data_IF_286231015171
#
_entry.id   IF_286231015171
#
_cell.length_a   1.000
_cell.length_b   1.000
_cell.length_c   1.000
_cell.angle_alpha   90.00
_cell.angle_beta   90.00
_cell.angle_gamma   90.00
#
_symmetry.space_group_name_H-M   'P 1'
#
loop_
_entity.id
_entity.type
_entity.pdbx_description
1 polymer ?
#
# COMPACT_ATOMS: atom_id res chain seq x y z
N UNK A 1 5.22 35.57 53.86
CA UNK A 1 5.68 34.35 53.02
C UNK A 1 4.37 34.19 52.06
N UNK A 2 5.34 34.80 51.09
CA UNK A 2 3.69 34.17 50.02
C UNK A 2 4.24 32.90 49.16
N UNK A 3 3.46 31.52 49.46
CA UNK A 3 3.78 30.12 49.10
C UNK A 3 3.20 30.54 47.87
N UNK A 4 4.82 30.03 46.47
CA UNK A 4 4.97 29.85 45.24
C UNK A 4 4.33 28.53 45.02
N UNK A 5 3.02 28.61 44.43
CA UNK A 5 2.90 26.97 44.32
C UNK A 5 2.53 27.52 42.47
N UNK A 6 3.78 27.17 42.27
CA UNK A 6 4.07 26.31 40.80
C UNK A 6 2.94 25.69 40.35
N UNK A 7 2.31 26.34 39.74
CA UNK A 7 1.06 24.82 39.30
C UNK A 7 1.91 24.13 38.11
N UNK A 8 2.44 23.31 38.08
CA UNK A 8 2.90 21.97 36.82
C UNK A 8 1.61 21.61 35.85
N UNK A 9 1.93 23.08 35.05
CA UNK A 9 0.81 22.82 33.91
C UNK A 9 1.54 21.61 32.92
N UNK A 10 1.22 20.33 33.09
CA UNK A 10 1.34 19.31 32.42
C UNK A 10 1.65 19.69 30.65
N UNK A 11 2.70 19.69 30.20
CA UNK A 11 2.92 19.48 29.18
C UNK A 11 1.82 19.12 28.29
N UNK A 12 1.27 19.19 27.62
CA UNK A 12 0.04 19.06 26.70
C UNK A 12 0.28 17.33 25.75
N UNK A 13 -0.07 16.70 26.21
CA UNK A 13 0.44 15.20 25.55
C UNK A 13 -0.74 15.51 23.99
N UNK A 14 0.71 15.63 23.02
CA UNK A 14 0.45 15.78 21.72
C UNK A 14 -0.72 14.90 21.50
N UNK A 15 -2.10 15.05 20.94
CA UNK A 15 -3.22 13.87 20.66
C UNK A 15 -2.17 13.27 19.46
N UNK A 16 -2.26 11.61 19.57
CA UNK A 16 -2.07 11.19 18.59
C UNK A 16 -2.48 11.19 17.87
N UNK A 17 -2.78 11.14 16.43
CA UNK A 17 -3.51 11.53 15.82
C UNK A 17 -4.35 9.85 15.71
N UNK A 18 -5.22 9.68 14.85
CA UNK A 18 -6.01 8.31 14.63
C UNK A 18 -4.76 7.81 13.24
N UNK A 19 -4.02 8.58 12.35
CA UNK A 19 -3.42 7.94 11.81
C UNK A 19 -1.84 8.88 11.94
N UNK A 20 -0.66 7.96 12.15
CA UNK A 20 0.36 7.60 12.42
C UNK A 20 1.78 7.37 11.24
N UNK A 21 2.73 8.01 10.98
CA UNK A 21 3.30 7.91 10.02
C UNK A 21 4.47 6.65 10.87
N UNK A 22 4.53 5.61 10.09
CA UNK A 22 5.45 4.43 10.68
C UNK A 22 6.67 4.98 9.51
N UNK A 23 6.69 5.16 8.28
CA UNK A 23 8.00 5.34 7.20
C UNK A 23 7.76 5.74 6.39
N UNK A 24 8.32 6.48 5.54
CA UNK A 24 8.05 7.34 4.33
C UNK A 24 9.22 6.55 3.63
N UNK A 25 9.22 6.67 2.22
CA UNK A 25 10.08 5.96 0.97
C UNK A 25 9.88 6.94 0.02
N UNK A 26 11.05 7.96 -0.62
CA UNK A 26 11.06 8.35 -1.97
C UNK A 26 12.19 7.97 -2.57
N UNK A 27 12.03 7.22 -3.84
CA UNK A 27 13.42 6.72 -4.86
C UNK A 27 13.92 8.05 -5.12
N UNK A 28 15.22 7.49 -5.27
CA UNK A 28 16.34 8.55 -5.98
C UNK A 28 16.72 7.84 -6.91
N UNK A 29 16.59 7.00 -6.66
CA UNK A 29 17.01 5.81 -8.08
C UNK A 29 15.99 4.88 -8.56
N UNK A 30 15.62 4.19 -9.43
CA UNK A 30 14.67 3.05 -9.82
C UNK A 30 15.33 2.41 -9.04
N UNK A 31 14.25 1.47 -8.22
CA UNK A 31 14.27 0.09 -7.73
C UNK A 31 13.24 -0.86 -8.11
N UNK A 32 13.87 -2.44 -7.66
CA UNK A 32 12.81 -3.16 -8.03
C UNK A 32 11.91 -3.23 -7.24
N UNK A 33 11.84 -2.97 -6.00
CA UNK A 33 11.06 -3.50 -4.64
C UNK A 33 11.00 -1.88 -4.07
N UNK A 34 9.96 -1.87 -3.04
CA UNK A 34 10.14 -1.04 -1.72
C UNK A 34 9.56 -2.29 -0.24
N UNK A 35 10.52 -2.40 0.14
CA UNK A 35 9.95 -3.12 1.86
C UNK A 35 9.99 -2.31 3.23
N UNK A 36 8.81 -2.79 3.52
CA UNK A 36 8.78 -1.81 5.13
C UNK A 36 8.83 -2.92 5.79
N UNK A 37 9.85 -3.28 6.77
CA UNK A 37 9.74 -4.52 7.77
C UNK A 37 9.94 -3.55 9.18
N UNK A 38 10.03 -4.49 9.80
CA UNK A 38 10.01 -3.61 11.32
C UNK A 38 8.28 -3.27 12.24
N UNK A 39 7.47 -3.92 11.41
CA UNK A 39 6.03 -3.04 11.55
C UNK A 39 5.88 -3.16 12.94
N UNK A 40 5.59 -2.33 13.35
CA UNK A 40 5.06 -2.27 15.12
C UNK A 40 3.30 -2.97 15.01
N UNK A 41 3.16 -4.00 16.29
CA UNK A 41 1.56 -4.15 16.20
C UNK A 41 0.89 -3.68 17.08
N UNK A 42 1.80 -2.14 17.27
CA UNK A 42 0.52 -1.39 18.28
C UNK A 42 -0.52 -0.76 17.49
N UNK A 43 -1.13 -0.74 15.96
CA UNK A 43 -1.72 -0.04 15.68
C UNK A 43 -3.18 -1.22 14.92
N UNK A 44 -4.27 -0.38 15.00
CA UNK A 44 -5.32 -2.16 14.50
C UNK A 44 -5.50 -2.17 13.41
N UNK A 45 -5.22 -1.01 12.44
CA UNK A 45 -5.27 -1.61 10.64
C UNK A 45 -3.84 -0.68 10.05
N UNK A 46 -3.29 -0.99 9.25
CA UNK A 46 -2.49 -0.14 8.54
C UNK A 46 -2.70 0.33 6.76
N UNK A 47 -2.12 1.62 6.49
CA UNK A 47 -2.62 1.78 5.04
C UNK A 47 -1.42 2.48 4.34
N UNK A 48 -0.88 1.83 3.49
CA UNK A 48 -0.20 2.55 2.48
C UNK A 48 -0.55 3.47 1.58
N UNK A 49 0.29 4.42 1.29
CA UNK A 49 -0.29 5.71 0.03
C UNK A 49 1.18 5.80 -0.56
N UNK A 50 0.58 5.23 -2.01
CA UNK A 50 2.02 5.16 -2.40
C UNK A 50 1.41 6.37 -4.66
N UNK A 51 2.54 7.10 -4.46
CA UNK A 51 2.66 7.34 -5.73
C UNK A 51 3.68 6.96 -6.90
N UNK A 52 3.65 6.02 -7.61
CA UNK A 52 4.33 5.50 -8.91
C UNK A 52 4.33 5.57 -10.22
N UNK A 53 5.48 5.27 -10.48
CA UNK A 53 5.73 5.45 -11.89
C UNK A 53 6.82 4.22 -11.85
N UNK A 54 6.68 3.34 -13.28
CA UNK A 54 6.60 2.00 -13.65
C UNK A 54 8.27 2.89 -14.69
N UNK A 55 9.36 1.75 -14.86
CA UNK A 55 10.40 2.17 -15.63
C UNK A 55 9.64 1.13 -17.14
N UNK A 56 8.58 0.34 -17.23
CA UNK A 56 8.45 -0.70 -17.94
C UNK A 56 7.03 -0.04 -18.45
N UNK A 57 6.27 -0.77 -19.29
CA UNK A 57 4.92 -0.24 -19.91
C UNK A 57 4.41 -1.39 -19.69
N UNK A 58 3.04 -1.46 -19.22
CA UNK A 58 1.84 -2.52 -19.16
C UNK A 58 2.50 -3.04 -17.55
N UNK A 59 2.87 -2.59 -16.93
CA UNK A 59 3.60 -3.22 -15.09
C UNK A 59 2.63 -2.75 -14.42
N UNK A 60 2.30 -4.19 -13.84
CA UNK A 60 1.14 -4.20 -12.40
C UNK A 60 2.19 -3.93 -11.30
N UNK A 61 1.65 -3.68 -10.32
CA UNK A 61 2.07 -4.17 -8.96
C UNK A 61 1.62 -5.10 -8.41
N UNK A 62 2.68 -5.77 -7.23
CA UNK A 62 2.46 -6.75 -6.83
C UNK A 62 2.86 -6.92 -5.03
N UNK A 63 2.00 -6.75 -4.14
CA UNK A 63 1.95 -6.96 -2.93
C UNK A 63 2.11 -8.20 -2.29
N UNK A 64 2.91 -8.32 -1.51
CA UNK A 64 3.52 -9.44 -0.07
C UNK A 64 3.24 -9.16 0.91
N UNK A 65 2.97 -10.00 2.06
CA UNK A 65 3.21 -9.73 3.27
C UNK A 65 3.56 -10.83 4.30
N UNK A 66 4.82 -10.65 5.04
CA UNK A 66 6.01 -11.25 5.48
C UNK A 66 6.73 -11.82 4.85
N UNK A 67 6.99 -11.81 3.13
CA UNK A 67 8.07 -12.58 2.44
C UNK A 67 7.15 -13.28 2.08
N UNK A 68 6.01 -13.82 2.56
CA UNK A 68 5.36 -15.32 1.83
C UNK A 68 5.03 -15.07 0.16
N UNK A 69 5.42 -15.98 -0.31
CA UNK A 69 5.66 -16.10 -1.87
C UNK A 69 4.84 -17.62 -2.36
N UNK A 70 4.34 -18.14 -1.42
CA UNK A 70 3.24 -19.40 -1.52
C UNK A 70 2.11 -19.09 -1.95
N UNK A 71 1.18 -20.02 -2.59
CA UNK A 71 0.14 -19.56 -3.17
C UNK A 71 -1.05 -19.45 -2.20
N UNK A 72 -0.67 -18.77 -1.13
CA UNK A 72 -1.54 -18.22 -0.28
C UNK A 72 -2.46 -17.01 -0.11
N UNK A 73 -2.29 -16.34 -1.70
CA UNK A 73 -3.47 -15.25 -1.76
C UNK A 73 -4.64 -15.39 -2.70
N UNK A 74 -5.39 -14.72 -2.66
CA UNK A 74 -6.37 -14.64 -3.18
C UNK A 74 -6.86 -13.25 -3.64
N UNK A 75 -7.82 -12.99 -4.59
CA UNK A 75 -8.07 -11.80 -5.00
C UNK A 75 -9.42 -10.86 -5.99
N UNK A 76 -9.79 -10.52 -5.50
CA UNK A 76 -10.94 -9.69 -6.62
C UNK A 76 -10.68 -8.49 -7.32
N UNK A 77 -10.52 -8.22 -8.16
CA UNK A 77 -10.65 -6.78 -8.86
C UNK A 77 -12.21 -6.45 -9.78
N UNK A 78 -12.10 -5.07 -9.75
CA UNK A 78 -13.03 -4.39 -10.65
C UNK A 78 -12.18 -3.26 -11.34
N UNK A 79 -12.17 -3.06 -12.42
CA UNK A 79 -11.29 -1.50 -13.13
C UNK A 79 -12.40 -1.43 -14.39
N UNK A 80 -11.92 -0.10 -14.56
CA UNK A 80 -12.57 1.19 -15.54
C UNK A 80 -11.37 1.26 -16.03
N UNK A 81 -11.45 1.32 -17.23
CA UNK A 81 -10.60 2.36 -18.17
C UNK A 81 -11.11 3.63 -19.04
N UNK A 82 -12.62 3.45 -18.53
CA UNK A 82 -13.31 4.35 -19.73
C UNK A 82 -13.52 4.33 -20.30
N UNK A 83 -13.77 2.82 -20.88
CA UNK A 83 -14.46 2.38 -22.45
C UNK A 83 -15.24 1.23 -22.01
N UNK A 84 -14.51 0.11 -20.90
CA UNK A 84 -14.72 -1.19 -20.53
C UNK A 84 -14.32 -1.00 -18.75
N UNK A 85 -15.30 -2.50 -18.61
CA UNK A 85 -14.95 -2.66 -17.28
C UNK A 85 -14.68 -3.74 -17.51
N UNK A 86 -13.64 -4.36 -16.44
CA UNK A 86 -12.96 -5.64 -16.10
C UNK A 86 -12.82 -6.22 -14.64
N UNK A 87 -14.10 -7.41 -14.25
CA UNK A 87 -14.32 -7.85 -13.13
C UNK A 87 -13.62 -9.18 -13.16
N UNK A 88 -12.70 -9.79 -11.99
CA UNK A 88 -11.72 -10.98 -12.31
C UNK A 88 -11.61 -11.51 -10.39
N UNK A 89 -11.54 -12.48 -10.67
CA UNK A 89 -10.72 -12.89 -9.40
C UNK A 89 -10.28 -14.08 -9.63
N UNK A 90 -9.04 -14.18 -8.76
CA UNK A 90 -7.90 -15.15 -8.59
C UNK A 90 -7.83 -15.89 -6.89
N UNK A 91 -7.42 -17.28 -7.03
CA UNK A 91 -7.67 -17.95 -6.04
C UNK A 91 -6.05 -18.17 -6.31
N UNK A 92 -5.52 -18.68 -4.83
CA UNK A 92 -4.18 -19.50 -5.04
C UNK A 92 -3.13 -18.60 -5.42
N UNK A 93 -2.69 -17.46 -5.64
CA UNK A 93 -2.01 -16.88 -6.30
C UNK A 93 -0.29 -16.60 -4.98
N UNK A 94 0.41 -15.94 -5.36
CA UNK A 94 1.92 -15.71 -4.92
C UNK A 94 2.19 -14.16 -4.38
N UNK A 95 0.94 -13.86 -4.38
CA UNK A 95 0.64 -11.92 -4.37
C UNK A 95 -0.72 -11.55 -4.43
N UNK A 96 -1.13 -10.32 -3.99
CA UNK A 96 -2.40 -9.07 -4.59
C UNK A 96 -1.93 -8.67 -5.35
N UNK A 97 -2.11 -8.65 -6.65
CA UNK A 97 -1.68 -7.29 -7.73
C UNK A 97 -2.87 -6.38 -7.86
N UNK A 98 -2.47 -5.59 -8.36
CA UNK A 98 -2.96 -4.03 -8.12
C UNK A 98 -2.67 -3.55 -10.01
N UNK A 99 -3.23 -2.54 -9.58
CA UNK A 99 -2.73 -1.57 -11.46
C UNK A 99 -2.96 -2.73 -12.97
N UNK A 100 -3.64 -3.89 -12.66
CA UNK A 100 -3.17 -4.81 -13.73
C UNK A 100 -4.17 -4.33 -14.62
N UNK A 101 -5.02 -5.69 -15.75
CA UNK A 101 -5.37 -5.01 -17.31
C UNK A 101 -4.73 -4.25 -18.24
N UNK A 102 -4.42 -3.13 -17.72
CA UNK A 102 -3.35 -1.70 -18.77
C UNK A 102 -2.07 -1.82 -17.96
N UNK A 103 -1.92 -2.28 -16.97
CA UNK A 103 -0.85 -1.82 -15.81
C UNK A 103 -0.63 -0.38 -15.93
N UNK A 104 0.63 0.21 -15.30
CA UNK A 104 1.23 1.62 -15.19
C UNK A 104 2.15 1.15 -16.75
N UNK A 105 2.02 2.74 -17.12
CA UNK A 105 2.63 3.64 -18.29
C UNK A 105 3.50 4.27 -18.42
N UNK A 106 4.60 4.53 -18.97
CA UNK A 106 5.67 5.25 -18.96
C UNK A 106 5.51 6.16 -19.98
N UNK A 107 4.05 5.90 -20.99
CA UNK A 107 4.20 6.77 -22.15
C UNK A 107 4.31 8.45 -22.38
N UNK A 108 3.96 9.00 -20.73
CA UNK A 108 3.70 10.21 -20.81
C UNK A 108 4.58 10.82 -19.35
N UNK A 109 5.63 11.63 -20.12
CA UNK A 109 6.41 11.77 -19.10
C UNK A 109 5.49 12.54 -17.68
N UNK A 110 6.58 12.35 -16.44
CA UNK A 110 6.03 12.57 -15.19
C UNK A 110 5.39 12.33 -14.82
N UNK A 111 3.83 12.12 -15.82
CA UNK A 111 2.80 10.96 -15.33
C UNK A 111 2.70 9.37 -13.76
N UNK A 112 2.55 9.95 -12.69
CA UNK A 112 2.50 8.32 -11.54
C UNK A 112 1.14 8.32 -11.40
N UNK A 113 1.06 6.68 -11.06
CA UNK A 113 -0.50 6.55 -10.79
C UNK A 113 -0.65 6.52 -8.94
N UNK A 114 -1.53 6.61 -8.65
CA UNK A 114 -1.71 6.40 -7.12
C UNK A 114 -2.39 5.25 -6.64
N UNK A 115 -1.77 4.54 -6.07
CA UNK A 115 -2.49 3.64 -4.43
C UNK A 115 -2.60 3.84 -3.21
N UNK A 116 -4.08 3.39 -2.68
CA UNK A 116 -3.84 3.67 -1.39
C UNK A 116 -4.19 2.37 -0.78
N UNK A 117 -3.48 1.18 0.25
CA UNK A 117 -3.90 -0.16 0.21
C UNK A 117 -4.29 -0.10 1.48
N UNK A 118 -5.36 -0.77 2.53
CA UNK A 118 -5.49 -0.61 3.33
C UNK A 118 -5.53 -2.18 3.48
N UNK A 119 -4.60 -2.62 4.75
CA UNK A 119 -4.06 -4.01 6.00
C UNK A 119 -5.39 -3.71 6.90
N UNK A 120 -6.62 -4.37 7.12
CA UNK A 120 -6.87 -4.25 8.24
C UNK A 120 -6.68 -5.67 9.30
N UNK A 121 -6.82 -4.79 10.61
CA UNK A 121 -6.64 -6.26 11.61
C UNK A 121 -4.73 -6.75 11.37
N UNK A 122 -4.17 -6.39 10.81
CA UNK A 122 -2.38 -6.62 10.36
C UNK A 122 -2.15 -7.20 11.85
N UNK A 123 -2.11 -6.97 12.55
CA UNK A 123 -1.65 -7.99 14.16
C UNK A 123 -2.25 -8.88 14.63
N UNK A 124 -3.57 -8.95 14.05
CA UNK A 124 -4.66 -10.05 14.60
C UNK A 124 -4.01 -11.39 14.21
N UNK A 125 -3.85 -12.24 15.38
CA UNK A 125 -3.31 -14.11 14.94
C UNK A 125 -4.46 -14.55 14.86
N UNK A 126 -5.85 -14.55 14.81
CA UNK A 126 -7.30 -15.54 14.70
C UNK A 126 -7.56 -15.07 13.25
N UNK A 127 -7.26 -14.18 12.84
CA UNK A 127 -7.42 -14.12 11.41
C UNK A 127 -6.61 -14.09 10.54
N UNK A 128 -7.09 -14.44 9.28
CA UNK A 128 -6.49 -13.91 7.70
C UNK A 128 -6.78 -12.71 7.43
N UNK A 129 -5.57 -11.97 7.07
CA UNK A 129 -5.22 -10.57 6.48
C UNK A 129 -6.37 -10.05 5.05
N UNK A 130 -7.53 -9.33 5.69
CA UNK A 130 -7.71 -9.09 4.29
C UNK A 130 -7.28 -7.51 3.68
N UNK A 131 -7.30 -7.17 2.73
CA UNK A 131 -6.68 -6.12 2.13
C UNK A 131 -7.77 -5.37 1.07
N UNK A 132 -7.75 -4.14 0.78
CA UNK A 132 -8.23 -3.89 0.22
C UNK A 132 -7.83 -2.32 -0.62
N UNK A 133 -7.43 -2.35 -1.80
CA UNK A 133 -6.54 -1.16 -2.27
C UNK A 133 -7.78 -0.91 -3.70
N UNK A 134 -7.75 0.54 -3.69
CA UNK A 134 -7.64 1.89 -4.64
C UNK A 134 -6.36 2.25 -5.13
N UNK A 135 -6.91 2.17 -6.29
CA UNK A 135 -5.74 2.60 -7.49
C UNK A 135 -6.42 3.12 -8.69
N UNK A 136 -5.76 4.09 -9.60
CA UNK A 136 -5.68 4.86 -10.55
C UNK A 136 -4.19 5.27 -11.08
N UNK A 137 -4.53 5.56 -12.20
CA UNK A 137 -3.63 6.74 -13.65
C UNK A 137 -4.29 6.84 -14.25
N UNK A 138 -3.65 8.30 -14.70
CA UNK A 138 -4.20 8.98 -16.27
C UNK A 138 -3.02 9.31 -16.54
N UNK A 139 -3.16 9.53 -18.53
CA UNK A 139 -2.40 9.11 -19.02
C UNK A 139 -3.08 10.14 -19.82
N UNK A 140 -3.05 11.55 -19.45
CA UNK A 140 -3.85 12.58 -20.20
C UNK A 140 -4.85 11.75 -21.60
N UNK A 141 -5.84 10.99 -21.35
CA UNK A 141 -6.84 10.70 -21.85
C UNK A 141 -6.90 9.02 -22.02
N UNK A 142 -6.09 8.34 -21.84
CA UNK A 142 -6.07 7.18 -21.16
C UNK A 142 -5.54 6.82 -19.85
N UNK A 143 -6.05 5.71 -19.49
CA UNK A 143 -5.72 5.17 -18.06
C UNK A 143 -7.00 4.43 -17.49
N UNK A 144 -6.62 4.35 -16.08
CA UNK A 144 -7.52 3.25 -15.39
C UNK A 144 -7.46 3.63 -13.90
N UNK A 145 -9.06 3.23 -13.65
CA UNK A 145 -9.48 3.46 -11.74
C UNK A 145 -9.88 1.59 -11.68
N UNK A 146 -8.90 1.39 -10.63
CA UNK A 146 -9.22 -0.33 -9.95
C UNK A 146 -9.66 -0.08 -8.31
N UNK A 147 -10.34 -1.06 -8.68
CA UNK A 147 -10.71 -1.47 -6.90
C UNK A 147 -10.68 -2.99 -6.85
N UNK A 148 -9.50 -3.00 -5.82
CA UNK A 148 -9.52 -4.69 -5.34
C UNK A 148 -9.75 -5.35 -3.88
N UNK A 149 -10.12 -6.03 -3.89
CA UNK A 149 -10.08 -7.03 -2.58
C UNK A 149 -9.31 -8.04 -2.70
N UNK A 150 -8.26 -8.25 -1.49
CA UNK A 150 -7.20 -9.05 -1.25
C UNK A 150 -6.85 -10.31 0.20
N UNK A 151 -6.95 -11.27 -0.04
CA UNK A 151 -6.87 -12.10 1.07
C UNK A 151 -5.56 -12.79 1.01
N UNK A 152 -4.81 -12.64 2.17
CA UNK A 152 -3.92 -13.32 2.98
C UNK A 152 -4.07 -14.39 3.90
N UNK A 153 -4.09 -16.15 3.56
CA UNK A 153 -4.59 -17.04 4.06
C UNK A 153 -3.38 -17.31 5.01
N UNK A 154 -2.85 -16.57 6.10
CA UNK A 154 -1.88 -16.72 6.78
C UNK A 154 -3.00 -15.94 8.15
N UNK A 155 -2.76 -16.52 9.30
CA UNK A 155 -2.96 -16.12 10.69
C UNK A 155 -1.92 -15.14 11.17
N UNK A 156 -0.62 -15.24 10.74
CA UNK A 156 0.53 -14.36 11.25
C UNK A 156 0.40 -13.06 11.33
N UNK A 157 0.62 -12.08 12.27
CA UNK A 157 0.77 -11.16 12.23
C UNK A 157 2.03 -10.48 11.43
N UNK A 158 1.58 -9.14 10.45
CA UNK A 158 2.51 -8.41 9.58
C UNK A 158 3.15 -7.54 9.73
N UNK A 159 4.01 -8.00 10.04
CA UNK A 159 5.62 -7.60 10.04
C UNK A 159 6.45 -6.90 8.93
N UNK A 160 6.32 -7.24 7.89
CA UNK A 160 6.89 -6.60 6.59
C UNK A 160 6.03 -6.88 5.60
N UNK A 161 6.13 -5.84 4.65
CA UNK A 161 5.35 -5.62 3.52
C UNK A 161 6.12 -5.17 2.23
N UNK A 162 6.12 -5.83 1.11
CA UNK A 162 7.00 -5.80 -0.02
C UNK A 162 5.95 -5.38 -0.72
N UNK A 163 6.36 -4.13 -1.70
CA UNK A 163 5.66 -3.85 -3.09
C UNK A 163 6.88 -4.47 -3.98
N UNK A 164 6.16 -4.65 -5.21
CA UNK A 164 7.21 -4.93 -6.20
C UNK A 164 6.20 -4.96 -7.91
N UNK A 165 6.80 -4.16 -8.62
CA UNK A 165 6.31 -4.59 -10.18
C UNK A 165 7.15 -5.63 -10.89
N UNK A 166 5.69 -5.95 -11.38
CA UNK A 166 5.76 -7.51 -12.68
C UNK A 166 6.27 -6.81 -13.32
N UNK A 167 7.20 -6.02 -13.97
CA UNK A 167 8.07 -5.61 -14.96
C UNK A 167 8.83 -4.42 -14.63
N UNK A 168 10.14 -4.35 -15.12
CA UNK A 168 10.99 -3.31 -14.80
C UNK A 168 10.81 -3.18 -13.75
N UNK A 169 11.12 -1.70 -13.19
CA UNK A 169 11.62 -1.32 -11.72
C UNK A 169 10.57 -0.10 -11.47
N UNK A 170 10.47 -0.04 -9.92
CA UNK A 170 9.97 1.55 -9.36
C UNK A 170 10.68 3.00 -9.89
N UNK A 171 10.07 3.65 -10.65
CA UNK A 171 10.82 4.58 -11.25
C UNK A 171 11.32 5.67 -10.05
N UNK A 172 12.58 6.41 -10.51
CA UNK A 172 12.75 7.78 -9.46
C UNK A 172 11.65 8.87 -9.20
N UNK A 173 11.57 9.16 -8.02
CA UNK A 173 10.55 9.79 -7.80
C UNK A 173 9.15 9.07 -7.11
N UNK A 174 8.81 7.93 -7.37
CA UNK A 174 8.00 6.90 -6.66
C UNK A 174 7.99 7.23 -5.21
N UNK A 175 7.02 7.42 -4.71
CA UNK A 175 7.05 7.97 -3.26
C UNK A 175 5.94 6.63 -2.42
N UNK A 176 6.52 6.27 -1.29
CA UNK A 176 5.32 5.03 -0.52
C UNK A 176 5.35 5.73 0.67
N UNK A 177 4.23 6.29 1.58
CA UNK A 177 4.30 6.29 3.03
C UNK A 177 3.30 4.79 3.57
N UNK A 178 3.87 4.31 4.54
CA UNK A 178 3.32 3.49 5.64
C UNK A 178 2.82 4.27 6.55
N UNK A 179 1.30 4.25 7.19
CA UNK A 179 0.42 4.71 8.47
C UNK A 179 0.26 3.53 9.06
N UNK A 180 -0.15 3.41 10.44
CA UNK A 180 -0.62 2.94 11.32
C UNK A 180 -1.54 3.93 11.95
N UNK A 181 -2.87 2.94 11.91
CA UNK A 181 -4.24 3.41 12.22
C UNK A 181 -4.69 2.51 13.05
N UNK A 182 -4.69 3.72 14.56
CA UNK A 182 -5.62 3.17 15.82
C UNK A 182 -7.31 2.28 16.10
#
# INVERSE_FOLDING_TARGET
MLNNIAALVGAPTAAIGDYESISTTTLSTATASITFSGIPSTYKHLQVRGIVRPTSNNADMRLTLNSDTGSNYARHRLIGNGSTVDATGTASTAFIGFFDANGLQTGTASVFGVAIIDILDYANTSKYKTVRILSGNDNNGSGQVGLSSGLWQSTAATTTLTLVMSAGNLDTYSSFALYGIK
#
